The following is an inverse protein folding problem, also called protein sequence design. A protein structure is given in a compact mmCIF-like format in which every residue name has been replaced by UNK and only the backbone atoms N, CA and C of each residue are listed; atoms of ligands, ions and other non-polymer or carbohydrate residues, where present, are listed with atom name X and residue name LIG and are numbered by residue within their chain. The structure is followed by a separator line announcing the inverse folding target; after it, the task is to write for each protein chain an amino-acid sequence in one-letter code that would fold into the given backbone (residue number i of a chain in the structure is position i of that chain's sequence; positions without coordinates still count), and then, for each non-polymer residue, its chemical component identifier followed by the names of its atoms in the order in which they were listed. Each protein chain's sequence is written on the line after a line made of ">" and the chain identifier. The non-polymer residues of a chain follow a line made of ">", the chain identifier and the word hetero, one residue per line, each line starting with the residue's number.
data_IF_835941077122
#
_entry.id   IF_835941077122
#
_cell.length_a   1.000
_cell.length_b   1.000
_cell.length_c   1.000
_cell.angle_alpha   90.00
_cell.angle_beta   90.00
_cell.angle_gamma   90.00
#
_symmetry.space_group_name_H-M   'P 1'
#
loop_
_entity.id
_entity.type
_entity.pdbx_description
1 polymer ?
#
# COMPACT_ATOMS: atom_id res chain seq x y z
N UNK A 1 39.73 -40.08 -27.86
CA UNK A 1 38.42 -40.30 -27.85
C UNK A 1 38.03 -39.08 -26.66
N UNK A 2 38.18 -38.01 -26.98
CA UNK A 2 37.83 -37.07 -25.63
C UNK A 2 35.74 -36.60 -25.58
N UNK A 3 35.91 -36.84 -24.49
CA UNK A 3 34.34 -37.21 -23.68
C UNK A 3 33.87 -35.62 -22.89
N UNK A 4 33.21 -34.81 -23.61
CA UNK A 4 33.10 -33.37 -23.24
C UNK A 4 31.51 -34.21 -22.40
N UNK A 5 31.81 -33.90 -20.88
CA UNK A 5 30.59 -34.35 -20.12
C UNK A 5 29.97 -32.55 -19.79
N UNK A 6 29.02 -32.09 -20.52
CA UNK A 6 28.43 -30.71 -20.41
C UNK A 6 27.33 -31.18 -19.14
N UNK A 7 27.58 -30.44 -17.72
CA UNK A 7 26.89 -30.22 -16.70
C UNK A 7 25.62 -29.54 -16.68
N UNK A 8 24.41 -29.46 -17.03
CA UNK A 8 23.33 -28.50 -16.81
C UNK A 8 23.69 -28.12 -15.59
N UNK A 9 24.30 -26.18 -16.05
CA UNK A 9 23.99 -25.46 -15.19
C UNK A 9 22.25 -25.35 -14.44
N UNK A 10 21.66 -26.02 -13.39
CA UNK A 10 20.28 -25.76 -12.81
C UNK A 10 20.31 -24.50 -12.39
N UNK A 11 19.93 -23.34 -12.85
CA UNK A 11 19.68 -22.22 -12.22
C UNK A 11 18.46 -22.42 -11.51
N UNK A 12 19.07 -22.42 -10.06
CA UNK A 12 17.39 -22.51 -8.93
C UNK A 12 17.19 -20.98 -9.19
N UNK A 13 15.43 -20.36 -10.02
CA UNK A 13 15.37 -19.46 -9.40
C UNK A 13 14.63 -19.41 -8.13
N UNK A 14 15.63 -18.35 -6.97
CA UNK A 14 14.57 -18.02 -5.58
C UNK A 14 13.61 -17.60 -6.23
N UNK A 15 12.61 -18.31 -6.03
CA UNK A 15 11.37 -17.57 -5.62
C UNK A 15 11.22 -17.18 -4.48
N UNK A 16 11.48 -15.28 -4.26
CA UNK A 16 11.88 -14.70 -3.16
C UNK A 16 10.33 -14.38 -3.15
N UNK A 17 9.64 -14.96 -1.51
CA UNK A 17 8.13 -14.74 -1.68
C UNK A 17 8.32 -12.90 -0.74
N UNK A 18 7.85 -12.15 -2.06
CA UNK A 18 7.83 -11.19 -1.14
C UNK A 18 6.57 -11.22 -0.63
N UNK A 19 6.79 -10.25 0.90
CA UNK A 19 5.27 -9.69 1.69
C UNK A 19 4.55 -8.80 0.63
N UNK A 20 3.62 -9.25 0.21
CA UNK A 20 2.32 -8.24 -0.05
C UNK A 20 3.15 -6.51 -1.15
N UNK A 21 3.46 -6.35 -1.89
CA UNK A 21 4.16 -5.00 -2.85
C UNK A 21 2.82 -4.96 -3.44
N UNK A 22 2.47 -3.12 -3.52
CA UNK A 22 1.50 -3.54 -5.02
C UNK A 22 2.42 -1.75 -4.93
N UNK A 23 1.81 -1.31 -6.53
CA UNK A 23 2.40 -0.43 -6.84
C UNK A 23 0.82 0.18 -7.82
N UNK A 24 0.76 1.61 -7.19
CA UNK A 24 -0.87 2.26 -7.96
C UNK A 24 -0.61 3.61 -8.07
N UNK A 25 -0.57 4.41 -9.15
CA UNK A 25 -0.87 5.13 -10.35
C UNK A 25 -1.92 6.42 -9.47
N UNK A 26 -1.33 7.52 -9.18
CA UNK A 26 -2.41 8.50 -8.78
C UNK A 26 -2.45 10.09 -9.79
N UNK A 27 -3.41 10.36 -9.71
CA UNK A 27 -3.47 11.70 -10.51
C UNK A 27 -3.78 12.53 -9.37
N UNK A 28 -3.10 14.08 -8.92
CA UNK A 28 -3.76 14.78 -7.80
C UNK A 28 -3.41 16.33 -8.23
N UNK A 29 -4.23 17.20 -8.17
CA UNK A 29 -4.38 18.62 -8.30
C UNK A 29 -2.68 19.31 -7.75
N UNK A 30 -1.93 20.06 -7.80
CA UNK A 30 -0.63 20.84 -7.12
C UNK A 30 -1.10 21.78 -6.04
N UNK A 31 -0.79 21.75 -5.04
CA UNK A 31 -0.78 22.44 -3.76
C UNK A 31 -2.01 22.15 -3.15
N UNK A 32 -3.03 21.29 -3.56
CA UNK A 32 -4.46 20.80 -2.32
C UNK A 32 -3.67 19.76 -1.88
N UNK A 33 -4.21 19.43 -0.95
CA UNK A 33 -4.62 18.05 -0.17
C UNK A 33 -5.76 17.34 -0.49
N UNK A 34 -5.05 15.46 -0.82
CA UNK A 34 -6.05 14.84 -1.67
C UNK A 34 -5.64 13.79 -0.96
N UNK A 35 -7.40 12.69 -0.87
CA UNK A 35 -6.75 11.69 -0.37
C UNK A 35 -6.37 10.52 -1.47
N UNK A 36 -5.39 9.87 -1.56
CA UNK A 36 -4.58 8.78 -2.48
C UNK A 36 -5.14 7.37 -2.15
N UNK A 37 -5.81 7.28 -1.01
CA UNK A 37 -6.39 5.92 -0.86
C UNK A 37 -6.75 5.72 0.95
N UNK A 38 -7.71 4.77 1.22
CA UNK A 38 -7.79 3.91 2.48
C UNK A 38 -8.04 3.14 2.96
N UNK A 39 -7.40 2.07 3.76
CA UNK A 39 -7.50 0.94 4.44
C UNK A 39 -7.87 1.11 5.71
N UNK A 40 -8.99 -0.25 5.76
CA UNK A 40 -9.66 -0.90 6.67
C UNK A 40 -9.06 -2.21 7.48
N UNK A 41 -8.86 -2.63 8.76
CA UNK A 41 -8.80 -3.61 9.39
C UNK A 41 -9.76 -3.78 10.05
N UNK A 42 -10.01 -5.55 10.11
CA UNK A 42 -11.05 -5.76 10.96
C UNK A 42 -10.41 -7.56 11.85
N UNK A 43 -10.79 -7.39 13.01
CA UNK A 43 -10.75 -8.63 13.40
C UNK A 43 -12.17 -9.98 12.88
N UNK A 44 -11.65 -10.74 13.72
CA UNK A 44 -13.04 -12.21 13.38
C UNK A 44 -14.15 -11.38 14.11
N UNK A 45 -14.15 -10.90 14.50
CA UNK A 45 -15.28 -9.97 15.16
C UNK A 45 -16.00 -8.81 15.01
N UNK A 46 -15.26 -8.34 13.95
CA UNK A 46 -15.81 -7.39 12.81
C UNK A 46 -15.41 -6.05 13.78
N UNK A 47 -14.69 -6.04 14.87
CA UNK A 47 -13.86 -5.15 15.56
C UNK A 47 -12.80 -4.56 14.89
N UNK A 48 -12.50 -3.44 14.88
CA UNK A 48 -11.14 -2.38 14.20
C UNK A 48 -9.88 -3.07 14.66
N UNK A 49 -9.32 -3.67 13.31
CA UNK A 49 -7.62 -3.94 13.51
C UNK A 49 -7.32 -2.88 13.21
N UNK A 50 -5.79 -2.37 14.62
CA UNK A 50 -5.63 -1.21 14.25
C UNK A 50 -4.36 -1.09 13.25
N UNK A 51 -4.45 -0.09 12.47
CA UNK A 51 -3.38 -0.20 11.24
C UNK A 51 -2.39 0.82 11.76
N UNK A 52 -0.74 0.81 11.04
CA UNK A 52 -0.12 1.44 11.38
C UNK A 52 0.51 1.77 10.02
N UNK A 53 1.14 3.10 9.82
CA UNK A 53 1.60 3.63 8.47
C UNK A 53 3.04 3.45 8.92
N UNK A 54 4.42 3.38 8.14
CA UNK A 54 5.05 4.05 7.89
C UNK A 54 5.97 4.03 6.41
N UNK A 55 6.50 5.47 6.18
CA UNK A 55 6.85 5.80 5.33
C UNK A 55 8.04 5.78 4.98
N UNK A 56 8.36 4.60 3.53
CA UNK A 56 9.39 4.13 3.88
C UNK A 56 10.66 5.12 2.50
N UNK A 57 9.50 5.68 1.54
CA UNK A 57 10.36 6.72 0.76
C UNK A 57 9.03 7.88 0.64
N UNK A 58 9.61 9.07 1.54
CA UNK A 58 8.94 10.18 1.28
C UNK A 58 8.73 10.83 -0.18
N UNK A 59 8.10 11.59 -0.73
CA UNK A 59 7.80 12.62 -1.21
C UNK A 59 9.00 13.06 -1.49
N UNK A 60 9.34 13.80 -2.74
CA UNK A 60 10.23 14.28 -2.99
C UNK A 60 9.64 15.99 -3.20
N UNK A 61 8.27 16.14 -3.51
CA UNK A 61 8.06 17.24 -4.05
C UNK A 61 6.38 17.56 -3.24
N UNK A 62 6.19 16.91 -2.28
CA UNK A 62 5.16 17.22 -1.19
C UNK A 62 5.40 16.28 -0.01
N UNK A 63 4.58 16.37 0.66
CA UNK A 63 4.06 16.35 2.14
C UNK A 63 2.86 15.12 1.89
N UNK A 64 2.66 14.02 2.90
CA UNK A 64 2.01 12.80 3.54
C UNK A 64 1.53 13.07 4.51
N UNK A 65 0.87 12.41 4.61
CA UNK A 65 -0.26 12.31 5.70
C UNK A 65 -1.49 11.67 6.14
N UNK A 66 -1.94 11.38 6.85
CA UNK A 66 -2.84 10.43 7.47
C UNK A 66 -3.73 10.42 8.56
N UNK A 67 -4.99 10.13 8.94
CA UNK A 67 -5.64 9.47 10.06
C UNK A 67 -7.00 8.67 9.77
N UNK A 68 -7.52 8.79 11.13
CA UNK A 68 -8.37 7.55 11.38
C UNK A 68 -9.77 8.15 11.21
N UNK A 69 -10.95 7.79 10.39
CA UNK A 69 -12.20 8.35 10.18
C UNK A 69 -13.17 7.06 10.44
N UNK A 70 -14.33 7.47 10.36
CA UNK A 70 -15.38 6.50 10.64
C UNK A 70 -15.60 5.68 9.20
N UNK A 71 -15.76 4.74 9.33
CA UNK A 71 -16.24 4.07 7.51
C UNK A 71 -17.10 2.66 8.64
N UNK A 72 -16.89 1.85 7.06
CA UNK A 72 -17.50 0.61 6.87
C UNK A 72 -16.89 -0.49 6.49
N UNK A 73 -16.84 -1.53 6.68
CA UNK A 73 -16.19 -2.55 6.16
C UNK A 73 -16.51 -3.42 4.85
N UNK A 74 -15.68 -3.23 3.97
CA UNK A 74 -15.92 -3.53 2.50
C UNK A 74 -16.09 -4.66 2.13
N UNK A 75 -17.13 -4.72 1.51
CA UNK A 75 -17.07 -6.06 0.52
C UNK A 75 -15.85 -6.91 -0.11
N UNK A 76 -15.44 -6.17 -0.74
CA UNK A 76 -13.90 -6.64 -1.03
C UNK A 76 -12.75 -5.97 -0.41
N UNK A 77 -12.26 -6.89 0.38
CA UNK A 77 -10.92 -5.97 0.96
C UNK A 77 -9.39 -6.18 0.31
N UNK A 78 -8.99 -4.98 0.39
CA UNK A 78 -7.32 -5.33 -0.24
C UNK A 78 -6.26 -6.52 0.68
N UNK A 79 -6.89 -6.37 1.84
CA UNK A 79 -6.02 -7.04 3.03
C UNK A 79 -6.83 -8.52 3.01
N UNK A 80 -7.30 -9.07 2.88
CA UNK A 80 -8.08 -10.16 3.48
C UNK A 80 -9.72 -10.39 3.02
N UNK A 81 -10.11 -11.19 3.46
CA UNK A 81 -11.78 -11.97 3.07
C UNK A 81 -12.79 -10.70 4.43
N UNK A 82 -13.64 -9.86 3.44
CA UNK A 82 -14.45 -9.77 4.64
C UNK A 82 -15.63 -10.53 4.92
N UNK A 83 -15.70 -11.21 4.19
CA UNK A 83 -16.52 -12.25 5.11
C UNK A 83 -18.16 -11.71 5.66
N UNK A 84 -18.74 -12.34 6.62
CA UNK A 84 -19.56 -12.24 7.60
C UNK A 84 -19.26 -10.46 7.84
N UNK A 85 -18.66 -9.81 8.23
CA UNK A 85 -18.21 -8.41 8.36
C UNK A 85 -18.68 -7.32 7.40
N UNK A 86 -18.70 -7.59 6.43
CA UNK A 86 -19.07 -6.68 5.21
C UNK A 86 -20.59 -5.55 5.45
N UNK A 87 -20.14 -4.45 5.37
CA UNK A 87 -21.19 -3.54 5.86
C UNK A 87 -21.38 -3.10 7.39
N UNK A 88 -20.10 -3.72 8.03
CA UNK A 88 -20.50 -3.48 9.42
C UNK A 88 -19.59 -2.24 9.59
N UNK A 89 -19.93 -1.08 10.81
CA UNK A 89 -19.35 -0.29 10.94
C UNK A 89 -17.74 -0.46 11.37
N UNK A 90 -16.89 -0.12 11.18
CA UNK A 90 -15.20 0.39 11.25
C UNK A 90 -14.96 2.01 11.19
N UNK A 91 -13.24 1.88 11.65
CA UNK A 91 -12.75 3.01 11.17
C UNK A 91 -11.62 2.74 10.03
N UNK A 92 -11.62 3.53 9.57
CA UNK A 92 -10.45 3.20 7.86
C UNK A 92 -9.60 4.42 8.25
N UNK A 93 -8.52 4.15 7.88
CA UNK A 93 -7.49 4.74 7.50
C UNK A 93 -7.15 5.59 6.34
N UNK A 94 -7.22 6.97 6.34
CA UNK A 94 -7.36 7.70 5.02
C UNK A 94 -5.77 8.49 5.07
N UNK A 95 -4.98 8.03 3.83
CA UNK A 95 -4.00 8.33 3.46
C UNK A 95 -4.08 9.73 2.81
N UNK A 96 -3.02 10.90 2.50
CA UNK A 96 -3.01 12.05 1.82
C UNK A 96 -2.43 12.58 1.55
N UNK A 97 -1.82 13.01 0.27
CA UNK A 97 -0.78 13.88 -0.37
C UNK A 97 -0.95 15.13 -0.43
N UNK A 98 -0.14 15.93 -0.53
CA UNK A 98 -0.54 17.47 -0.77
C UNK A 98 0.94 17.98 -1.62
N UNK A 99 1.07 18.08 -2.61
CA UNK A 99 2.13 18.41 -3.63
C UNK A 99 2.65 20.20 -2.93
N UNK A 100 4.28 19.98 -3.05
CA UNK A 100 4.50 21.61 -2.85
C UNK A 100 3.68 22.66 -3.96
N UNK A 101 2.91 23.69 -3.95
CA UNK A 101 2.21 24.19 -4.47
C UNK A 101 3.10 24.78 -5.88
N UNK A 102 2.48 24.91 -7.08
CA UNK A 102 3.49 24.87 -8.27
C UNK A 102 4.28 24.15 -8.81
N UNK A 103 4.08 23.19 -8.32
CA UNK A 103 5.03 21.94 -8.66
C UNK A 103 4.24 21.39 -9.78
N UNK A 104 4.37 20.98 -10.61
CA UNK A 104 3.78 19.79 -11.78
C UNK A 104 4.75 18.88 -12.56
N UNK A 105 4.26 17.69 -12.26
CA UNK A 105 5.56 16.77 -13.06
C UNK A 105 5.13 15.43 -11.66
N UNK A 106 6.07 14.56 -11.34
CA UNK A 106 5.96 13.03 -11.19
C UNK A 106 6.65 13.16 -9.55
N UNK A 107 5.94 12.19 -8.77
CA UNK A 107 6.57 12.18 -7.73
C UNK A 107 6.22 10.53 -6.96
N UNK A 108 7.09 10.36 -5.77
CA UNK A 108 6.87 8.60 -5.53
C UNK A 108 6.51 8.58 -4.48
N UNK A 109 5.91 7.72 -3.51
CA UNK A 109 5.89 7.45 -2.36
C UNK A 109 5.61 6.47 -1.91
N UNK A 110 6.29 5.67 -1.09
CA UNK A 110 6.01 4.33 -0.84
C UNK A 110 5.92 4.06 0.81
N UNK A 111 4.78 3.37 1.16
CA UNK A 111 4.28 3.19 2.52
C UNK A 111 4.44 1.85 2.72
N UNK A 112 4.30 1.71 3.87
CA UNK A 112 4.46 0.05 4.78
C UNK A 112 3.10 0.17 5.28
N UNK A 113 2.17 -0.75 5.14
CA UNK A 113 1.18 -0.65 6.08
C UNK A 113 1.12 -1.81 7.28
N UNK A 114 1.00 -2.32 8.49
CA UNK A 114 0.98 -2.96 9.37
C UNK A 114 0.14 -2.87 10.04
N UNK A 115 -0.87 -4.25 10.03
CA UNK A 115 -2.15 -4.37 10.82
C UNK A 115 -1.40 -5.22 12.36
N UNK A 116 -2.15 -4.98 13.38
CA UNK A 116 -2.24 -5.66 14.61
C UNK A 116 -2.15 -7.17 14.94
N UNK A 117 -1.89 -7.70 13.72
CA UNK A 117 -1.55 -9.48 13.41
C UNK A 117 -0.47 -9.29 13.19
N UNK A 118 0.24 -8.34 13.08
CA UNK A 118 1.66 -8.08 12.23
C UNK A 118 2.11 -8.71 11.27
N UNK A 119 0.76 -8.48 10.29
CA UNK A 119 1.28 -7.86 8.82
C UNK A 119 1.01 -7.25 8.07
N UNK A 120 2.00 -7.18 7.05
CA UNK A 120 2.76 -5.37 6.20
C UNK A 120 2.29 -6.17 4.92
N UNK A 121 2.02 -4.93 3.95
CA UNK A 121 2.01 -4.39 2.72
C UNK A 121 2.84 -3.24 2.66
N UNK A 122 3.53 -3.10 1.35
CA UNK A 122 3.87 -2.17 0.79
C UNK A 122 3.49 -1.81 0.00
N UNK A 123 3.07 -0.17 -0.12
CA UNK A 123 2.47 0.29 -1.07
C UNK A 123 3.15 1.54 -1.68
N UNK A 124 3.65 1.25 -3.05
CA UNK A 124 4.24 2.45 -3.82
C UNK A 124 3.16 2.91 -4.80
N UNK A 125 2.94 4.60 -4.48
CA UNK A 125 2.48 5.47 -5.31
C UNK A 125 3.36 6.31 -5.97
N UNK A 126 2.99 5.77 -7.51
CA UNK A 126 3.25 6.35 -8.52
C UNK A 126 2.27 8.42 -8.64
N UNK A 127 2.82 9.68 -8.42
CA UNK A 127 2.01 10.15 -8.75
C UNK A 127 1.99 11.59 -9.96
N UNK A 128 1.36 11.68 -10.10
CA UNK A 128 1.31 12.88 -11.36
C UNK A 128 0.58 13.80 -10.70
N UNK A 129 1.70 15.05 -10.82
CA UNK A 129 0.87 16.54 -10.61
C UNK A 129 0.56 17.29 -11.27
N UNK A 130 -0.43 17.35 -11.28
CA UNK A 130 -1.37 18.31 -12.76
C UNK A 130 -1.59 19.69 -12.16
#
# INVERSE_FOLDING_TARGET
>A
MKIWITLPVVWAALAATTAGAETLSKSVPSGQTTKLDHYTGWNDDCSFLEIAVNVLTKPAHGEVSHRIASGVIPADAKLGSSGSCAGKPTKVLELYYRSTKGFHGADTLTVEMTNGSQRSTTFTYEISVE
#
